data_IF_884506096412
#
_entry.id   IF_884506096412
#
_cell.length_a   1.000
_cell.length_b   1.000
_cell.length_c   1.000
_cell.angle_alpha   90.00
_cell.angle_beta   90.00
_cell.angle_gamma   90.00
#
_symmetry.space_group_name_H-M   'P 1'
#
loop_
_entity.id
_entity.type
_entity.pdbx_description
1 polymer ?
#
# COMPACT_ATOMS: atom_id res chain seq x y z
N UNK A 1 19.12 -16.30 1.87
CA UNK A 1 17.39 -16.23 1.85
C UNK A 1 16.81 -16.00 3.55
N UNK A 2 16.91 -16.58 4.47
CA UNK A 2 16.79 -15.88 5.62
C UNK A 2 16.64 -14.88 6.00
N UNK A 3 18.06 -14.13 6.30
CA UNK A 3 18.40 -13.03 5.62
C UNK A 3 17.92 -11.69 4.98
N UNK A 4 17.34 -11.92 3.72
CA UNK A 4 16.97 -11.18 2.80
C UNK A 4 15.39 -11.05 2.95
N UNK A 5 14.79 -12.04 3.57
CA UNK A 5 13.39 -11.57 4.03
C UNK A 5 13.65 -10.95 5.01
N UNK A 6 14.01 -11.05 6.17
CA UNK A 6 14.43 -10.18 7.70
C UNK A 6 14.55 -8.73 6.85
N UNK A 7 15.58 -8.36 5.97
CA UNK A 7 15.87 -6.87 5.66
C UNK A 7 14.86 -6.71 5.06
N UNK A 8 14.20 -7.06 3.92
CA UNK A 8 13.01 -6.88 3.13
C UNK A 8 11.46 -6.48 4.09
N UNK A 9 11.41 -7.25 4.82
CA UNK A 9 10.23 -7.23 6.24
C UNK A 9 10.76 -5.54 7.15
N UNK A 10 11.92 -5.19 7.51
CA UNK A 10 12.25 -4.50 8.12
C UNK A 10 12.29 -2.95 7.38
N UNK A 11 12.91 -3.36 6.54
CA UNK A 11 12.19 -2.20 5.19
C UNK A 11 10.77 -1.93 4.75
N UNK A 12 10.45 -2.97 4.96
CA UNK A 12 8.37 -2.74 4.82
C UNK A 12 8.11 -1.92 5.99
N UNK A 13 8.83 -2.61 7.36
CA UNK A 13 7.99 -2.13 9.09
C UNK A 13 8.50 -0.74 8.59
N UNK A 14 9.55 -0.19 7.88
CA UNK A 14 10.14 1.18 8.51
C UNK A 14 9.39 2.36 7.88
N UNK A 15 9.46 1.33 6.11
CA UNK A 15 8.06 2.41 5.51
C UNK A 15 6.54 2.52 6.36
N UNK A 16 6.22 1.76 7.02
CA UNK A 16 4.77 2.11 7.07
C UNK A 16 5.12 3.08 8.57
N UNK A 17 6.19 3.67 9.27
CA UNK A 17 6.23 4.37 9.92
C UNK A 17 6.38 5.76 9.40
N UNK A 18 6.49 5.61 8.08
CA UNK A 18 6.01 7.00 7.34
C UNK A 18 4.71 7.15 6.54
N UNK A 19 4.16 6.36 6.90
CA UNK A 19 2.47 6.03 5.90
C UNK A 19 1.72 7.02 6.77
N UNK A 20 0.84 7.92 6.02
CA UNK A 20 0.25 9.00 6.69
C UNK A 20 -1.59 7.81 7.04
N UNK A 21 -1.78 8.33 8.19
CA UNK A 21 -3.53 7.62 8.75
C UNK A 21 -4.01 7.24 7.52
N UNK A 22 -4.62 8.06 6.25
CA UNK A 22 -5.23 7.43 5.59
C UNK A 22 -4.26 6.83 4.74
N UNK A 23 -3.29 6.53 4.45
CA UNK A 23 -2.58 5.40 3.69
C UNK A 23 -2.78 4.26 4.16
N UNK A 24 -2.56 4.08 5.65
CA UNK A 24 -2.32 2.92 5.87
C UNK A 24 -4.18 2.38 6.13
N UNK A 25 -5.10 2.90 6.60
CA UNK A 25 -6.23 3.06 5.90
C UNK A 25 -6.76 1.98 4.34
N UNK A 26 -6.02 3.16 3.92
CA UNK A 26 -6.23 2.71 2.59
C UNK A 26 -5.96 1.37 1.59
N UNK A 27 -4.40 1.34 2.33
CA UNK A 27 -4.02 -0.97 2.21
C UNK A 27 -5.29 -1.34 3.18
N UNK A 28 -5.33 -1.22 4.53
CA UNK A 28 -6.14 -1.72 5.36
C UNK A 28 -7.48 -2.37 4.35
N UNK A 29 -8.35 -0.99 4.15
CA UNK A 29 -9.12 -1.87 3.32
C UNK A 29 -9.02 -1.92 2.01
N UNK A 30 -7.93 -2.03 1.47
CA UNK A 30 -7.72 -2.97 0.31
C UNK A 30 -7.19 -4.30 0.35
N UNK A 31 -7.00 -4.53 1.65
CA UNK A 31 -6.86 -6.34 2.38
C UNK A 31 -8.06 -6.51 2.50
N UNK A 32 -9.38 -6.05 3.25
CA UNK A 32 -10.79 -6.00 3.53
C UNK A 32 -11.28 -6.45 2.49
N UNK A 33 -11.35 -5.52 1.36
CA UNK A 33 -12.17 -5.32 0.04
C UNK A 33 -11.42 -7.35 -0.81
N UNK A 34 -9.87 -7.20 -0.98
CA UNK A 34 -9.38 -8.74 -1.40
C UNK A 34 -9.96 -9.88 -0.94
N UNK A 35 -10.26 -9.67 0.58
CA UNK A 35 -10.87 -10.92 1.34
C UNK A 35 -12.42 -11.15 0.94
N UNK A 36 -12.77 -10.02 0.78
CA UNK A 36 -14.47 -9.80 0.76
C UNK A 36 -14.41 -10.48 -0.95
N UNK A 37 -13.85 -9.90 -1.91
CA UNK A 37 -14.01 -10.58 -3.10
C UNK A 37 -13.88 -11.83 -3.44
N UNK A 38 -12.94 -12.65 -2.54
CA UNK A 38 -11.75 -13.33 -2.88
C UNK A 38 -10.68 -13.54 -4.30
N UNK A 39 -10.57 -11.77 -4.72
CA UNK A 39 -9.82 -11.79 -5.94
C UNK A 39 -8.51 -11.69 -4.63
N UNK A 40 -7.14 -12.50 -4.32
CA UNK A 40 -5.97 -12.56 -3.92
C UNK A 40 -5.24 -10.96 -4.84
N UNK A 41 -4.64 -10.55 -3.55
CA UNK A 41 -3.70 -9.35 -3.88
C UNK A 41 -2.35 -9.92 -4.77
N UNK A 42 -2.44 -9.28 -5.83
CA UNK A 42 -1.27 -10.24 -6.77
C UNK A 42 -0.47 -8.77 -7.49
N UNK A 43 0.74 -8.37 -7.92
CA UNK A 43 0.96 -7.27 -8.75
C UNK A 43 0.23 -7.15 -9.54
N UNK A 44 -0.34 -7.33 -10.47
CA UNK A 44 -1.08 -7.23 -11.57
C UNK A 44 -2.57 -6.95 -11.25
N UNK A 45 -2.99 -7.46 -10.23
CA UNK A 45 -4.30 -6.99 -9.74
C UNK A 45 -4.71 -6.11 -9.26
N UNK A 46 -5.85 -5.05 -9.64
CA UNK A 46 -6.36 -4.01 -9.33
C UNK A 46 -7.33 -4.13 -8.32
N UNK A 47 -7.30 -3.46 -7.09
CA UNK A 47 -7.88 -3.60 -6.09
C UNK A 47 -9.59 -2.02 -6.43
N UNK A 48 -10.44 -1.93 -6.17
CA UNK A 48 -11.13 -1.01 -6.61
C UNK A 48 -11.89 -0.60 -4.82
N UNK A 49 -11.19 0.47 -4.74
CA UNK A 49 -11.87 1.03 -3.21
C UNK A 49 -13.02 1.93 -3.47
N UNK A 50 -14.20 2.00 -2.96
CA UNK A 50 -15.61 2.86 -2.86
C UNK A 50 -15.17 3.74 -1.45
N UNK A 51 -15.56 5.26 -1.86
CA UNK A 51 -15.29 6.46 -0.58
C UNK A 51 -16.19 5.99 -0.05
N UNK A 52 -17.40 5.31 -0.39
CA UNK A 52 -18.68 5.23 0.69
C UNK A 52 -18.10 4.15 1.63
N UNK A 53 -17.42 2.93 1.52
CA UNK A 53 -16.90 2.03 2.51
C UNK A 53 -16.29 2.66 3.20
N UNK A 54 -15.01 3.73 3.28
CA UNK A 54 -14.35 4.43 4.14
C UNK A 54 -15.24 5.39 4.87
N UNK A 55 -15.89 5.94 3.99
CA UNK A 55 -16.88 7.04 4.98
C UNK A 55 -17.83 6.06 6.13
N UNK A 56 -18.32 4.55 5.85
CA UNK A 56 -19.16 4.26 6.78
C UNK A 56 -18.31 3.85 7.71
N UNK A 57 -17.04 3.29 7.39
CA UNK A 57 -16.22 2.51 8.41
C UNK A 57 -15.52 3.63 9.16
N UNK A 58 -15.20 4.72 8.70
CA UNK A 58 -14.96 5.93 9.54
C UNK A 58 -15.38 7.30 10.08
N UNK A 59 -16.86 6.78 9.39
CA UNK A 59 -17.76 8.11 10.05
C UNK A 59 -17.89 9.28 9.40
N UNK A 60 -17.38 9.61 8.52
CA UNK A 60 -16.91 11.01 7.76
C UNK A 60 -17.93 11.18 6.57
N UNK A 61 -17.51 12.28 5.86
CA UNK A 61 -18.76 12.07 4.60
C UNK A 61 -18.51 11.29 3.19
N UNK A 62 -19.14 11.51 2.11
CA UNK A 62 -18.78 10.89 1.19
C UNK A 62 -17.17 11.36 0.32
N UNK A 63 -17.84 12.89 0.44
CA UNK A 63 -17.01 13.92 -0.60
C UNK A 63 -15.97 13.65 0.23
N UNK A 64 -15.24 13.99 1.72
CA UNK A 64 -14.27 14.10 2.41
C UNK A 64 -13.33 12.59 2.42
N UNK A 65 -14.43 11.15 2.38
CA UNK A 65 -13.97 10.59 2.10
C UNK A 65 -13.02 10.45 0.74
N UNK A 66 -13.67 10.33 -0.48
CA UNK A 66 -13.22 10.55 -1.68
C UNK A 66 -11.89 11.43 -1.96
N UNK A 67 -11.69 12.77 -1.49
CA UNK A 67 -10.59 13.57 -1.13
C UNK A 67 -9.69 12.86 -0.79
N UNK A 68 -10.13 12.43 0.42
CA UNK A 68 -8.99 11.63 1.36
C UNK A 68 -8.09 10.11 0.80
N UNK A 69 -9.25 9.57 -0.13
CA UNK A 69 -8.73 8.51 -0.88
C UNK A 69 -7.85 8.86 -1.64
N UNK A 70 -8.56 9.80 -2.69
CA UNK A 70 -7.35 10.74 -3.43
C UNK A 70 -5.87 10.70 -3.50
N UNK A 71 -6.12 11.58 -2.33
CA UNK A 71 -4.96 11.95 -1.84
C UNK A 71 -3.84 10.74 -1.08
N UNK A 72 -4.50 9.99 -0.28
CA UNK A 72 -3.18 8.26 -0.09
C UNK A 72 -3.17 8.29 -1.50
N UNK A 73 -3.87 7.74 -2.36
CA UNK A 73 -3.58 6.70 -3.62
C UNK A 73 -2.24 7.76 -3.98
N UNK A 74 -1.97 8.90 -4.66
CA UNK A 74 -1.25 9.87 -5.07
C UNK A 74 -0.08 10.12 -3.83
N UNK A 75 -0.26 9.91 -2.82
CA UNK A 75 0.68 9.80 -2.12
C UNK A 75 1.57 8.46 -1.75
N UNK A 76 0.84 7.69 -1.64
CA UNK A 76 0.77 6.03 -1.85
C UNK A 76 1.80 5.97 -3.07
N UNK A 77 1.60 6.00 -4.09
CA UNK A 77 2.32 6.34 -5.41
C UNK A 77 3.36 7.06 -5.02
N UNK A 78 3.70 8.05 -5.33
CA UNK A 78 4.51 9.02 -5.44
C UNK A 78 5.93 8.16 -4.32
N UNK A 79 5.69 7.56 -3.39
CA UNK A 79 6.75 7.54 -2.36
C UNK A 79 7.29 6.11 -3.43
N UNK A 80 8.33 6.22 -3.62
CA UNK A 80 9.15 5.57 -4.17
C UNK A 80 10.15 4.78 -2.77
N UNK A 81 10.38 3.78 -2.55
CA UNK A 81 11.08 3.40 -1.54
C UNK A 81 12.45 2.38 -2.59
N UNK A 82 13.67 2.67 -2.01
CA UNK A 82 15.01 1.75 -2.47
C UNK A 82 15.17 1.12 -1.08
N UNK A 83 15.59 -0.54 -1.56
CA UNK A 83 16.06 -1.23 -0.57
C UNK A 83 17.34 -2.35 -1.02
N UNK A 84 18.50 -2.52 -0.25
CA UNK A 84 19.77 -2.87 -1.08
C UNK A 84 19.49 -4.21 -0.97
N UNK A 85 18.78 -5.05 -2.02
CA UNK A 85 18.99 -6.70 -2.22
C UNK A 85 20.87 -6.43 -2.58
N UNK A 86 21.15 -7.74 -1.24
CA UNK A 86 22.58 -8.31 -1.57
C UNK A 86 22.06 -9.71 -2.49
N UNK A 87 22.03 -9.77 -3.94
CA UNK A 87 22.10 -11.06 -4.81
C UNK A 87 23.89 -12.04 -4.02
N UNK A 88 23.99 -12.93 -4.64
CA UNK A 88 25.35 -13.59 -3.91
C UNK A 88 26.54 -13.55 -4.24
N UNK A 89 26.79 -12.11 -4.95
CA UNK A 89 28.22 -11.70 -5.34
C UNK A 89 27.92 -10.19 -5.97
N UNK A 90 26.54 -9.20 -5.68
CA UNK A 90 26.53 -8.52 -6.87
C UNK A 90 25.79 -7.45 -5.82
N UNK A 91 25.79 -6.13 -4.75
CA UNK A 91 25.11 -5.55 -4.22
C UNK A 91 24.32 -4.19 -5.20
N UNK A 92 23.03 -4.64 -4.91
CA UNK A 92 22.14 -4.56 -6.05
C UNK A 92 21.30 -3.67 -5.02
N UNK A 93 20.65 -2.23 -5.65
CA UNK A 93 19.82 -1.41 -4.92
C UNK A 93 18.57 -1.45 -5.91
N UNK A 94 17.84 -2.33 -5.34
CA UNK A 94 16.04 -2.21 -6.48
C UNK A 94 15.38 -1.12 -6.07
N UNK A 95 14.36 -0.79 -6.41
CA UNK A 95 13.30 0.55 -6.51
C UNK A 95 11.82 -0.38 -6.41
N UNK A 96 11.57 -0.03 -5.47
CA UNK A 96 9.92 -0.56 -5.84
C UNK A 96 8.90 0.69 -5.20
N UNK A 97 7.59 0.72 -5.91
CA UNK A 97 6.88 1.05 -5.64
C UNK A 97 5.57 0.94 -6.11
N UNK A 98 4.86 1.24 -5.05
CA UNK A 98 3.13 0.47 -4.49
C UNK A 98 2.38 1.28 -5.44
N UNK A 99 1.82 0.37 -6.34
CA UNK A 99 0.18 0.67 -7.13
C UNK A 99 -1.06 0.65 -6.39
N UNK A 100 -1.63 1.77 -5.92
CA UNK A 100 -3.04 1.56 -5.75
C UNK A 100 -3.80 2.68 -6.44
N UNK A 101 -5.33 1.88 -7.22
CA UNK A 101 -6.00 3.27 -8.24
C UNK A 101 -7.62 3.10 -7.40
N UNK A 102 -8.01 4.41 -7.20
CA UNK A 102 -9.70 4.53 -6.59
C UNK A 102 -10.19 4.83 -7.87
N UNK A 103 -11.51 4.37 -8.07
CA UNK A 103 -12.53 4.46 -8.76
C UNK A 103 -13.79 5.00 -8.40
#
# INVERSE_FOLDING_TARGET
>A
MKNEMVVKDNALINVSYNLETTEQRLILLSIIRARETGEGITAESKLEIHASDYAKRFNVTKEASYYSLKSAVNNLFNRQFSYNQQYKDTKKIENMQLLVKVV
#
